data_IF_025853999150
#
_entry.id   IF_025853999150
#
_cell.length_a   1.000
_cell.length_b   1.000
_cell.length_c   1.000
_cell.angle_alpha   90.00
_cell.angle_beta   90.00
_cell.angle_gamma   90.00
#
_symmetry.space_group_name_H-M   'P 1'
#
loop_
_entity.id
_entity.type
_entity.pdbx_description
1 polymer ?
#
# COMPACT_ATOMS: atom_id res chain seq x y z
N UNK A 1 3.88 -15.56 -45.11
CA UNK A 1 4.24 -14.78 -45.05
C UNK A 1 5.59 -15.55 -44.47
N UNK A 2 7.08 -15.79 -45.29
CA UNK A 2 7.67 -16.23 -44.86
C UNK A 2 9.11 -15.28 -44.50
N UNK A 3 9.50 -15.81 -43.38
CA UNK A 3 11.29 -14.98 -43.10
C UNK A 3 12.14 -15.51 -44.33
N UNK A 4 13.28 -14.09 -44.36
CA UNK A 4 14.09 -14.24 -45.07
C UNK A 4 15.35 -14.51 -44.02
N UNK A 5 15.72 -15.78 -44.10
CA UNK A 5 17.34 -16.49 -43.94
C UNK A 5 18.00 -15.83 -44.35
N UNK A 6 19.12 -15.31 -44.46
CA UNK A 6 20.37 -15.11 -44.86
C UNK A 6 21.34 -14.98 -43.60
N UNK A 7 21.88 -15.68 -42.35
CA UNK A 7 23.39 -16.02 -41.88
C UNK A 7 24.48 -16.03 -43.18
N UNK A 8 25.26 -14.89 -43.43
CA UNK A 8 26.61 -14.91 -44.56
C UNK A 8 27.13 -15.02 -43.60
N UNK A 9 28.27 -16.07 -43.83
CA UNK A 9 29.77 -16.27 -42.62
C UNK A 9 30.71 -15.10 -43.27
N UNK A 10 31.62 -14.75 -42.01
CA UNK A 10 32.29 -13.68 -42.05
C UNK A 10 33.45 -14.16 -43.03
N UNK A 11 33.75 -13.07 -44.13
CA UNK A 11 34.75 -13.22 -44.53
C UNK A 11 36.33 -12.42 -44.49
N UNK A 12 37.74 -13.18 -44.43
CA UNK A 12 38.96 -12.66 -43.94
C UNK A 12 38.89 -11.26 -43.77
N UNK A 13 38.44 -10.16 -44.93
CA UNK A 13 38.47 -9.08 -44.61
C UNK A 13 37.80 -8.27 -44.07
N UNK A 14 36.85 -8.91 -42.98
CA UNK A 14 36.33 -7.89 -41.94
C UNK A 14 37.11 -8.12 -40.11
N UNK A 15 38.08 -8.78 -40.39
CA UNK A 15 38.73 -8.81 -38.99
C UNK A 15 40.09 -7.97 -39.05
N UNK A 16 40.19 -6.93 -38.26
CA UNK A 16 40.91 -5.94 -37.60
C UNK A 16 41.76 -6.49 -36.36
N UNK A 17 43.00 -6.30 -36.55
CA UNK A 17 43.56 -6.40 -35.06
C UNK A 17 43.88 -5.15 -34.67
N UNK A 18 43.25 -4.99 -33.35
CA UNK A 18 43.79 -4.28 -32.37
C UNK A 18 44.03 -4.68 -30.99
N UNK A 19 45.12 -4.15 -30.83
CA UNK A 19 45.94 -4.90 -29.37
C UNK A 19 45.84 -6.44 -29.36
N UNK A 20 46.02 -7.16 -30.64
CA UNK A 20 46.39 -8.24 -30.26
C UNK A 20 45.62 -9.74 -30.13
N UNK A 21 44.43 -9.24 -30.37
CA UNK A 21 42.97 -9.55 -30.48
C UNK A 21 42.02 -9.52 -31.57
N UNK A 22 41.53 -10.59 -32.50
CA UNK A 22 40.45 -10.55 -33.50
C UNK A 22 39.15 -10.07 -32.98
N UNK A 23 38.81 -9.19 -33.12
CA UNK A 23 37.31 -8.31 -33.27
C UNK A 23 36.59 -8.27 -34.38
N UNK A 24 35.04 -8.56 -34.53
CA UNK A 24 34.24 -8.23 -35.27
C UNK A 24 33.69 -7.03 -35.35
N UNK A 25 33.66 -6.48 -36.73
CA UNK A 25 33.07 -4.86 -36.53
C UNK A 25 31.25 -5.60 -36.27
N UNK A 26 31.01 -4.28 -35.33
CA UNK A 26 29.16 -4.29 -35.22
C UNK A 26 29.37 -2.98 -36.23
N UNK A 27 28.17 -3.31 -37.29
CA UNK A 27 27.69 -2.19 -37.92
C UNK A 27 27.28 -1.14 -37.10
N UNK A 28 27.50 0.34 -37.53
CA UNK A 28 26.59 1.67 -37.29
C UNK A 28 26.90 2.51 -36.04
N UNK A 29 27.99 2.44 -34.73
CA UNK A 29 27.60 3.14 -34.00
C UNK A 29 29.21 3.93 -34.19
N UNK A 30 29.11 5.42 -34.39
CA UNK A 30 30.33 5.65 -34.57
C UNK A 30 30.59 6.14 -33.17
N UNK A 31 32.02 5.36 -32.19
CA UNK A 31 32.11 5.79 -31.14
C UNK A 31 32.22 7.56 -31.23
N UNK A 32 31.99 8.07 -30.12
CA UNK A 32 32.42 9.60 -29.74
C UNK A 32 33.39 10.04 -29.89
N UNK A 33 34.12 10.63 -30.79
CA UNK A 33 35.69 11.24 -30.88
C UNK A 33 36.12 12.24 -29.65
N UNK A 34 35.39 12.15 -28.55
CA UNK A 34 35.81 12.64 -27.84
C UNK A 34 36.48 11.58 -26.37
N UNK A 35 37.35 10.63 -26.54
CA UNK A 35 37.65 9.93 -25.46
C UNK A 35 37.33 11.27 -24.64
N UNK A 36 36.23 10.50 -23.26
CA UNK A 36 36.32 11.23 -21.79
C UNK A 36 37.99 11.12 -21.54
N UNK A 37 38.82 12.21 -21.78
CA UNK A 37 40.25 11.92 -20.83
C UNK A 37 40.62 13.12 -20.07
N UNK A 38 39.33 13.28 -19.37
CA UNK A 38 39.17 14.64 -18.31
C UNK A 38 40.60 14.36 -17.04
N UNK A 39 41.24 13.14 -16.99
CA UNK A 39 42.47 12.47 -15.88
C UNK A 39 43.60 13.47 -17.02
N UNK A 40 43.69 13.07 -18.34
CA UNK A 40 45.00 13.60 -19.21
C UNK A 40 45.13 14.88 -19.30
N UNK A 41 43.45 16.09 -19.17
CA UNK A 41 43.39 17.30 -19.50
C UNK A 41 44.13 17.74 -17.84
N UNK A 42 43.83 16.94 -16.67
CA UNK A 42 44.19 17.33 -14.93
C UNK A 42 45.37 17.24 -14.85
N UNK A 43 45.81 15.80 -15.45
CA UNK A 43 47.17 15.99 -15.82
C UNK A 43 48.03 16.45 -16.16
N UNK A 44 47.87 17.42 -17.57
CA UNK A 44 48.24 18.43 -18.60
C UNK A 44 48.52 19.53 -17.61
N UNK A 45 47.34 20.28 -16.83
CA UNK A 45 47.55 21.38 -16.01
C UNK A 45 48.11 21.29 -14.94
N UNK A 46 48.83 20.07 -14.24
CA UNK A 46 49.64 20.03 -13.02
C UNK A 46 49.11 19.65 -11.86
N UNK A 47 47.89 19.45 -11.72
CA UNK A 47 46.51 19.40 -10.89
C UNK A 47 46.63 18.45 -10.20
N UNK A 48 47.44 16.90 -10.29
CA UNK A 48 47.35 15.81 -9.84
C UNK A 48 48.51 14.81 -10.12
N UNK A 49 48.96 14.18 -9.43
CA UNK A 49 50.22 13.42 -9.44
C UNK A 49 49.94 12.23 -10.49
N UNK A 50 50.61 11.43 -10.64
CA UNK A 50 50.46 10.10 -11.74
C UNK A 50 49.94 8.73 -10.90
N UNK A 51 50.96 8.93 -9.64
CA UNK A 51 50.61 7.78 -8.89
C UNK A 51 49.53 8.13 -8.07
N UNK A 52 48.78 9.09 -8.17
CA UNK A 52 47.06 8.93 -7.32
C UNK A 52 46.11 8.59 -8.36
N UNK A 53 46.80 8.81 -9.58
CA UNK A 53 45.78 8.34 -10.46
C UNK A 53 45.47 7.06 -10.95
N UNK A 54 46.82 6.20 -10.56
CA UNK A 54 47.19 5.05 -10.86
C UNK A 54 45.99 3.87 -9.77
N UNK A 55 46.59 4.62 -8.47
CA UNK A 55 45.58 4.20 -6.88
C UNK A 55 43.69 4.01 -7.57
N UNK A 56 43.52 5.23 -8.08
CA UNK A 56 42.13 5.67 -8.23
C UNK A 56 41.44 4.62 -9.38
N UNK A 57 42.04 4.55 -10.52
CA UNK A 57 41.48 3.57 -11.76
C UNK A 57 41.87 2.09 -10.91
N UNK A 58 42.68 1.54 -10.25
CA UNK A 58 42.52 0.43 -9.29
C UNK A 58 41.85 0.31 -8.93
N UNK A 59 40.97 1.37 -7.80
CA UNK A 59 39.88 1.32 -6.85
C UNK A 59 38.87 1.31 -7.74
N UNK A 60 38.86 1.73 -8.77
CA UNK A 60 37.37 1.67 -9.44
C UNK A 60 37.22 0.94 -10.16
N UNK A 61 38.83 0.05 -10.93
CA UNK A 61 38.36 -1.27 -12.08
C UNK A 61 38.09 -2.12 -10.13
N UNK A 62 38.44 -2.73 -9.38
CA UNK A 62 38.09 -3.25 -8.35
C UNK A 62 36.59 -3.37 -7.78
N UNK A 63 35.97 -1.67 -7.64
CA UNK A 63 34.98 -1.53 -7.46
C UNK A 63 33.95 -2.22 -8.84
N UNK A 64 33.94 -1.78 -9.82
CA UNK A 64 33.71 -2.21 -10.71
C UNK A 64 33.44 -4.08 -10.69
N UNK A 65 34.64 -4.72 -11.05
CA UNK A 65 34.48 -5.87 -10.54
C UNK A 65 33.75 -6.31 -9.39
N UNK A 66 33.91 -5.72 -8.37
CA UNK A 66 32.66 -6.19 -7.42
C UNK A 66 31.17 -6.10 -7.42
N UNK A 67 31.06 -5.18 -8.63
CA UNK A 67 29.61 -4.77 -8.72
C UNK A 67 29.32 -6.08 -9.97
N UNK A 68 30.20 -6.54 -10.56
CA UNK A 68 29.88 -7.48 -11.56
C UNK A 68 29.66 -8.77 -11.09
N UNK A 69 30.34 -9.40 -10.06
CA UNK A 69 30.17 -10.36 -9.23
C UNK A 69 29.17 -10.04 -8.23
N UNK A 70 28.73 -9.16 -7.66
CA UNK A 70 26.87 -9.39 -7.42
C UNK A 70 25.86 -9.13 -8.21
N UNK A 71 26.16 -8.85 -9.23
CA UNK A 71 25.15 -9.21 -10.74
C UNK A 71 25.19 -10.48 -10.94
N UNK A 72 26.43 -11.53 -11.07
CA UNK A 72 26.52 -12.94 -11.18
C UNK A 72 25.57 -13.40 -10.34
N UNK A 73 26.33 -12.93 -8.86
CA UNK A 73 25.28 -14.18 -7.42
C UNK A 73 23.74 -13.43 -8.13
N UNK A 74 22.88 -11.95 -8.33
CA UNK A 74 21.79 -12.27 -8.60
C UNK A 74 20.82 -13.20 -9.40
N UNK A 75 21.90 -13.61 -10.71
CA UNK A 75 21.62 -13.94 -11.60
C UNK A 75 21.64 -15.94 -11.08
N UNK A 76 22.58 -16.04 -10.58
CA UNK A 76 22.39 -17.53 -10.44
C UNK A 76 21.21 -17.35 -9.26
N UNK A 77 21.03 -16.88 -8.60
CA UNK A 77 20.09 -16.70 -7.36
C UNK A 77 18.43 -16.96 -8.15
N UNK A 78 18.02 -16.21 -9.16
CA UNK A 78 17.09 -16.09 -10.11
C UNK A 78 16.80 -17.48 -10.81
N UNK A 79 18.28 -17.97 -10.86
CA UNK A 79 17.84 -19.56 -11.96
C UNK A 79 17.58 -20.11 -10.70
N UNK A 80 17.99 -20.52 -10.13
CA UNK A 80 17.75 -21.33 -8.29
C UNK A 80 15.97 -21.16 -7.92
N UNK A 81 15.59 -19.85 -8.17
CA UNK A 81 14.13 -19.32 -8.33
C UNK A 81 13.18 -19.93 -9.33
N UNK A 82 13.48 -20.06 -10.74
CA UNK A 82 13.24 -20.31 -11.87
C UNK A 82 13.03 -22.22 -11.95
N UNK A 83 14.64 -23.06 -10.91
CA UNK A 83 14.94 -23.71 -11.28
C UNK A 83 13.73 -24.62 -9.91
N UNK A 84 13.07 -23.77 -8.98
CA UNK A 84 12.47 -24.70 -7.82
C UNK A 84 10.56 -24.44 -8.64
N UNK A 85 10.83 -23.59 -9.24
CA UNK A 85 9.34 -23.07 -9.67
C UNK A 85 8.87 -24.09 -11.08
N UNK A 86 9.65 -24.66 -11.61
CA UNK A 86 9.72 -25.77 -13.07
C UNK A 86 9.63 -27.21 -11.94
N UNK A 87 10.03 -27.21 -10.81
CA UNK A 87 9.84 -28.43 -9.69
C UNK A 87 8.62 -28.86 -8.86
N UNK A 88 8.00 -27.17 -8.78
CA UNK A 88 6.78 -27.20 -8.48
C UNK A 88 5.92 -27.47 -9.48
N UNK A 89 5.88 -26.95 -10.62
CA UNK A 89 4.94 -27.22 -12.01
C UNK A 89 5.34 -28.52 -12.43
N UNK A 90 6.23 -29.28 -11.95
CA UNK A 90 6.18 -31.04 -12.59
C UNK A 90 5.57 -31.54 -11.23
N UNK A 91 5.45 -31.23 -9.65
CA UNK A 91 4.83 -32.09 -8.59
C UNK A 91 3.47 -31.78 -8.66
N UNK A 92 3.11 -30.50 -9.24
CA UNK A 92 1.88 -30.13 -9.08
C UNK A 92 1.21 -30.44 -10.39
N UNK A 93 2.08 -31.25 -11.44
CA UNK A 93 1.49 -32.47 -12.57
C UNK A 93 1.16 -33.43 -12.27
N UNK A 94 2.49 -34.14 -11.25
CA UNK A 94 2.13 -35.04 -10.51
C UNK A 94 1.00 -35.55 -10.00
N UNK A 95 0.71 -34.49 -9.14
CA UNK A 95 -0.79 -34.11 -8.26
C UNK A 95 -2.00 -34.35 -9.30
N UNK A 96 -2.03 -33.59 -10.10
CA UNK A 96 -3.18 -33.75 -11.30
C UNK A 96 -3.22 -34.87 -11.98
N UNK A 97 -2.33 -35.42 -11.73
CA UNK A 97 -2.06 -36.87 -12.62
C UNK A 97 -2.76 -38.09 -11.38
N UNK A 98 -2.18 -37.87 -10.26
CA UNK A 98 -3.18 -38.12 -9.17
C UNK A 98 -4.68 -38.43 -8.82
N UNK A 99 -4.94 -37.02 -9.29
CA UNK A 99 -6.18 -36.62 -8.99
C UNK A 99 -7.55 -36.57 -9.82
N UNK A 100 -6.56 -37.59 -10.98
CA UNK A 100 -7.51 -37.85 -12.56
C UNK A 100 -7.95 -39.48 -12.13
N UNK A 101 -7.24 -39.83 -11.72
CA UNK A 101 -7.49 -41.40 -10.95
C UNK A 101 -8.90 -41.27 -10.14
N UNK A 102 -9.14 -40.52 -9.57
CA UNK A 102 -10.41 -40.54 -8.76
C UNK A 102 -11.70 -39.64 -9.00
N UNK A 103 -12.83 -40.55 -9.04
CA UNK A 103 -14.33 -40.04 -9.92
C UNK A 103 -14.87 -39.05 -9.68
N UNK A 104 -14.76 -38.33 -10.69
CA UNK A 104 -15.59 -37.19 -10.86
C UNK A 104 -17.35 -37.27 -10.54
N UNK A 105 -18.05 -36.71 -9.75
CA UNK A 105 -19.35 -36.59 -9.99
C UNK A 105 -19.84 -35.67 -10.94
N UNK A 106 -20.62 -35.64 -12.01
CA UNK A 106 -21.19 -35.30 -12.84
C UNK A 106 -22.49 -34.80 -12.51
N UNK A 107 -22.92 -33.46 -12.04
CA UNK A 107 -23.86 -33.07 -11.87
C UNK A 107 -25.28 -32.59 -12.93
N UNK A 108 -26.00 -33.09 -12.97
CA UNK A 108 -27.60 -33.65 -14.01
C UNK A 108 -27.90 -32.13 -13.52
N UNK A 109 -28.68 -31.06 -14.42
CA UNK A 109 -29.90 -30.45 -14.07
C UNK A 109 -31.11 -31.30 -13.42
N UNK A 110 -31.59 -31.07 -12.42
CA UNK A 110 -32.94 -30.61 -12.08
C UNK A 110 -33.13 -30.94 -10.41
N UNK A 111 -34.22 -30.52 -9.98
CA UNK A 111 -34.11 -30.23 -8.28
C UNK A 111 -34.47 -31.30 -7.44
N UNK A 112 -34.37 -31.09 -6.15
CA UNK A 112 -34.52 -31.01 -5.05
C UNK A 112 -33.40 -31.67 -4.30
N UNK A 113 -32.86 -31.19 -3.34
CA UNK A 113 -32.56 -31.78 -2.26
C UNK A 113 -32.89 -32.45 -1.43
N UNK A 114 -33.30 -33.32 -1.30
CA UNK A 114 -32.65 -34.85 -0.50
C UNK A 114 -31.43 -35.13 0.43
N UNK A 115 -31.30 -34.98 1.66
CA UNK A 115 -30.28 -35.20 2.28
C UNK A 115 -30.25 -36.50 2.78
N UNK A 116 -29.77 -37.28 2.08
CA UNK A 116 -29.58 -38.86 2.96
C UNK A 116 -28.40 -39.10 3.49
N UNK A 117 -28.86 -39.58 4.64
CA UNK A 117 -27.85 -39.82 5.99
C UNK A 117 -26.79 -40.83 4.97
N UNK A 118 -25.62 -40.89 5.72
CA UNK A 118 -24.63 -41.72 5.04
C UNK A 118 -24.80 -43.25 5.60
N UNK A 119 -24.64 -44.30 5.44
CA UNK A 119 -24.81 -45.73 5.57
C UNK A 119 -23.51 -46.27 6.43
N UNK A 120 -23.84 -46.55 7.85
CA UNK A 120 -22.87 -47.24 8.50
C UNK A 120 -21.93 -48.19 8.55
N UNK A 121 -20.78 -48.58 8.26
CA UNK A 121 -19.56 -49.30 8.02
C UNK A 121 -20.46 -50.99 9.24
N UNK A 122 -19.99 -51.89 8.92
CA UNK A 122 -20.78 -52.87 9.60
C UNK A 122 -20.00 -53.28 11.17
N UNK A 123 -20.35 -53.38 12.10
CA UNK A 123 -19.66 -53.94 13.53
C UNK A 123 -19.57 -54.85 13.40
N UNK A 124 -18.38 -55.18 13.93
CA UNK A 124 -17.96 -56.07 14.99
C UNK A 124 -18.65 -57.20 15.89
N UNK A 125 -19.21 -58.71 15.63
CA UNK A 125 -20.15 -59.15 16.69
C UNK A 125 -19.97 -58.46 18.52
N UNK A 126 -20.10 -58.50 19.01
CA UNK A 126 -20.18 -58.30 20.81
C UNK A 126 -19.59 -59.70 21.64
N UNK A 127 -18.53 -59.29 21.47
CA UNK A 127 -17.90 -60.68 22.49
C UNK A 127 -18.76 -60.34 24.55
N UNK A 128 -19.12 -60.78 24.38
CA UNK A 128 -20.08 -61.18 25.60
C UNK A 128 -19.09 -61.43 27.17
N UNK A 129 -18.99 -60.87 27.48
CA UNK A 129 -18.31 -60.08 28.62
C UNK A 129 -19.72 -60.10 30.20
N UNK A 130 -19.66 -61.15 30.23
CA UNK A 130 -20.84 -61.27 31.90
C UNK A 130 -19.68 -60.52 32.51
N UNK A 131 -20.46 -59.12 33.43
CA UNK A 131 -20.66 -58.54 34.49
C UNK A 131 -21.29 -58.80 35.18
N UNK A 132 -20.91 -59.34 36.75
CA UNK A 132 -21.95 -59.42 37.88
C UNK A 132 -22.54 -58.03 37.95
N UNK A 133 -24.28 -58.53 38.31
CA UNK A 133 -24.87 -57.39 38.81
C UNK A 133 -24.27 -56.82 40.27
N UNK A 134 -24.02 -55.55 40.08
CA UNK A 134 -23.78 -55.18 41.22
C UNK A 134 -25.19 -53.48 41.63
N UNK A 135 -26.00 -53.72 42.42
CA UNK A 135 -26.62 -53.57 42.53
C UNK A 135 -26.09 -51.79 43.19
N UNK A 136 -26.25 -50.52 42.59
CA UNK A 136 -25.54 -49.60 43.09
C UNK A 136 -25.92 -49.22 44.45
N UNK A 137 -25.41 -49.21 45.33
CA UNK A 137 -25.37 -48.20 47.24
C UNK A 137 -25.96 -46.97 46.92
N UNK A 138 -26.76 -46.54 47.47
CA UNK A 138 -27.07 -45.49 47.34
C UNK A 138 -27.11 -44.22 48.14
N UNK A 139 -25.15 -44.21 49.05
CA UNK A 139 -24.31 -43.20 49.21
C UNK A 139 -23.60 -42.70 48.15
N UNK A 140 -24.03 -43.52 46.89
CA UNK A 140 -22.68 -43.14 45.87
C UNK A 140 -23.57 -42.41 44.74
N UNK A 141 -24.92 -42.70 44.83
CA UNK A 141 -26.06 -41.67 44.28
C UNK A 141 -25.66 -39.94 44.71
N UNK A 142 -26.05 -40.25 46.49
CA UNK A 142 -25.84 -38.93 46.79
C UNK A 142 -24.28 -38.46 46.80
N UNK A 143 -23.40 -38.54 46.86
CA UNK A 143 -21.91 -38.21 46.44
C UNK A 143 -22.09 -37.46 44.95
N UNK A 144 -22.70 -38.39 43.98
CA UNK A 144 -22.38 -37.49 42.27
C UNK A 144 -23.16 -36.50 42.48
N UNK A 145 -24.78 -36.44 43.04
CA UNK A 145 -25.57 -35.41 43.16
C UNK A 145 -24.79 -34.01 43.91
N UNK A 146 -24.49 -34.90 45.37
CA UNK A 146 -23.47 -33.27 46.00
C UNK A 146 -22.37 -32.76 45.10
N UNK A 147 -22.01 -33.52 44.46
CA UNK A 147 -20.59 -33.01 43.31
C UNK A 147 -21.15 -31.93 42.03
N UNK A 148 -22.15 -32.96 41.49
CA UNK A 148 -22.83 -31.80 40.32
C UNK A 148 -23.67 -30.62 40.97
N UNK A 149 -24.29 -30.46 41.93
CA UNK A 149 -24.76 -29.22 42.60
C UNK A 149 -23.62 -28.57 43.05
N UNK A 150 -22.54 -28.99 43.36
CA UNK A 150 -21.07 -28.28 44.03
C UNK A 150 -20.77 -27.45 42.90
N UNK A 151 -20.74 -27.65 41.40
CA UNK A 151 -20.22 -27.33 40.13
C UNK A 151 -21.18 -26.54 39.08
N UNK A 152 -22.38 -27.19 39.70
CA UNK A 152 -23.23 -25.85 38.79
C UNK A 152 -23.49 -24.61 39.74
N UNK A 153 -23.32 -24.46 40.88
CA UNK A 153 -23.14 -23.28 41.99
C UNK A 153 -22.19 -22.83 41.61
N UNK A 154 -20.89 -23.45 41.42
CA UNK A 154 -19.38 -22.96 41.20
C UNK A 154 -19.49 -22.04 39.59
N UNK A 155 -19.95 -22.63 38.80
CA UNK A 155 -19.84 -22.00 37.82
C UNK A 155 -20.62 -20.74 37.62
N UNK A 156 -22.03 -21.00 38.17
CA UNK A 156 -23.23 -20.05 38.54
C UNK A 156 -22.57 -18.50 39.56
N UNK A 157 -21.36 -18.63 40.07
CA UNK A 157 -20.55 -17.79 41.02
C UNK A 157 -19.47 -17.34 40.21
N UNK A 158 -18.61 -18.00 39.54
CA UNK A 158 -18.11 -17.97 38.36
C UNK A 158 -18.53 -16.84 37.23
N UNK A 159 -19.79 -16.57 36.92
CA UNK A 159 -20.39 -16.04 35.94
C UNK A 159 -20.64 -15.26 36.16
N UNK A 160 -21.03 -14.94 37.75
CA UNK A 160 -22.08 -13.34 38.50
C UNK A 160 -20.48 -11.92 38.44
N UNK A 161 -18.95 -12.75 38.18
CA UNK A 161 -18.00 -12.33 38.74
C UNK A 161 -17.13 -11.77 37.11
N UNK A 162 -17.61 -11.82 36.40
CA UNK A 162 -17.20 -11.60 34.81
C UNK A 162 -17.38 -9.97 35.16
N UNK A 163 -16.66 -8.83 35.23
CA UNK A 163 -17.02 -7.63 35.30
C UNK A 163 -18.03 -7.51 33.92
N UNK A 164 -19.26 -6.99 33.96
CA UNK A 164 -20.36 -6.79 32.70
C UNK A 164 -19.14 -5.82 31.54
N UNK A 165 -18.28 -6.60 30.76
CA UNK A 165 -17.84 -5.69 29.68
C UNK A 165 -19.19 -4.86 28.65
N UNK A 166 -18.91 -3.78 29.14
CA UNK A 166 -19.60 -2.37 28.81
C UNK A 166 -19.72 -2.55 27.79
N UNK A 167 -21.05 -1.70 26.65
CA UNK A 167 -21.47 -2.13 25.13
C UNK A 167 -19.70 -1.46 24.47
N UNK A 168 -19.46 -2.65 23.81
CA UNK A 168 -18.39 -2.30 23.06
C UNK A 168 -18.65 -0.61 22.06
N UNK A 169 -18.07 0.31 22.37
CA UNK A 169 -18.41 1.68 22.36
C UNK A 169 -18.16 1.86 20.84
N UNK A 170 -16.85 0.19 19.95
CA UNK A 170 -16.90 0.71 18.63
C UNK A 170 -15.96 1.65 17.63
N UNK A 171 -15.60 2.50 18.30
CA UNK A 171 -14.76 3.91 17.94
C UNK A 171 -13.60 3.68 17.20
N UNK A 172 -13.12 2.49 17.12
CA UNK A 172 -12.04 1.94 16.14
C UNK A 172 -12.58 1.03 14.81
N UNK A 173 -14.02 1.11 14.67
CA UNK A 173 -14.57 0.37 13.96
C UNK A 173 -14.65 1.45 12.29
N UNK A 174 -14.46 0.52 11.31
CA UNK A 174 -14.94 1.43 10.03
C UNK A 174 -16.16 1.94 10.19
N UNK A 175 -16.28 2.91 9.48
CA UNK A 175 -17.48 3.95 9.61
C UNK A 175 -18.29 3.31 8.47
N UNK A 176 -19.54 3.41 8.12
CA UNK A 176 -20.30 3.03 7.06
C UNK A 176 -19.83 4.44 6.40
N UNK A 177 -19.13 4.41 5.14
CA UNK A 177 -18.82 5.54 3.99
C UNK A 177 -20.38 5.71 3.33
N UNK A 178 -20.44 7.53 3.91
CA UNK A 178 -21.48 7.88 2.89
C UNK A 178 -21.18 7.83 1.62
N UNK A 179 -22.04 7.68 0.55
CA UNK A 179 -21.91 7.82 -0.75
C UNK A 179 -21.31 9.73 -0.70
N UNK A 180 -20.35 9.55 -1.45
CA UNK A 180 -19.81 10.64 -2.54
C UNK A 180 -20.65 10.76 -3.48
N UNK A 181 -20.81 12.73 -4.03
CA UNK A 181 -21.72 12.65 -5.14
C UNK A 181 -20.92 12.68 -6.42
N UNK A 182 -19.32 12.30 -6.37
CA UNK A 182 -18.76 12.51 -7.22
C UNK A 182 -19.00 11.65 -8.38
N UNK A 183 -19.17 10.15 -7.98
CA UNK A 183 -19.45 9.21 -9.10
C UNK A 183 -20.09 9.47 -10.20
N UNK A 184 -21.49 9.86 -9.01
CA UNK A 184 -22.91 10.91 -9.93
C UNK A 184 -22.62 11.82 -11.01
N UNK A 185 -21.81 12.69 -10.30
CA UNK A 185 -21.78 13.92 -11.06
C UNK A 185 -20.64 13.59 -12.35
N UNK A 186 -19.47 12.37 -12.06
CA UNK A 186 -18.51 11.87 -13.30
C UNK A 186 -19.18 11.27 -14.27
N UNK A 187 -20.49 10.53 -13.83
CA UNK A 187 -21.32 10.06 -15.21
C UNK A 187 -21.81 10.42 -16.00
N UNK A 188 -22.64 11.62 -15.29
CA UNK A 188 -23.38 12.58 -16.13
C UNK A 188 -22.51 13.48 -16.60
N UNK A 189 -21.11 13.41 -16.80
CA UNK A 189 -20.29 14.50 -17.80
C UNK A 189 -20.35 15.86 -17.08
N UNK A 190 -20.60 15.96 -15.97
CA UNK A 190 -20.55 17.36 -15.37
C UNK A 190 -18.98 18.12 -15.08
N UNK A 191 -18.40 16.65 -14.92
CA UNK A 191 -17.10 17.07 -14.66
C UNK A 191 -16.17 17.52 -15.82
N UNK A 192 -14.99 18.85 -16.19
CA UNK A 192 -14.20 19.02 -17.16
C UNK A 192 -12.80 18.08 -17.13
N UNK A 193 -12.93 17.08 -16.88
CA UNK A 193 -11.78 16.15 -17.03
C UNK A 193 -12.10 14.89 -17.48
N UNK A 194 -11.73 14.06 -18.60
CA UNK A 194 -11.11 12.76 -19.27
C UNK A 194 -9.99 11.78 -18.53
N UNK A 195 -10.24 11.32 -18.27
CA UNK A 195 -9.07 9.64 -18.70
C UNK A 195 -8.30 9.91 -19.69
N UNK A 196 -7.28 9.84 -19.61
CA UNK A 196 -5.90 9.94 -20.87
C UNK A 196 -5.28 8.73 -20.07
N UNK A 197 -5.46 7.63 -21.51
CA UNK A 197 -4.96 6.19 -21.00
C UNK A 197 -3.16 5.98 -21.70
N UNK A 198 -2.30 6.56 -20.50
CA UNK A 198 -0.98 6.49 -21.26
C UNK A 198 -0.40 5.03 -21.75
N UNK A 199 0.62 4.83 -22.45
CA UNK A 199 1.66 3.52 -22.08
C UNK A 199 2.07 3.01 -20.93
N UNK A 200 2.38 4.24 -20.34
CA UNK A 200 3.05 3.66 -18.80
C UNK A 200 2.27 3.99 -17.50
N UNK A 201 1.79 4.92 -17.63
CA UNK A 201 0.44 5.88 -16.70
C UNK A 201 -0.53 6.45 -17.05
N UNK A 202 -1.79 6.56 -16.64
CA UNK A 202 -2.95 7.54 -16.44
C UNK A 202 -2.71 8.85 -16.41
N UNK A 203 -3.09 9.60 -17.06
CA UNK A 203 -2.81 11.22 -16.80
C UNK A 203 -4.87 11.49 -17.07
N UNK A 204 -4.61 12.57 -17.03
CA UNK A 204 -5.95 13.39 -16.91
C UNK A 204 -5.91 14.39 -18.08
N UNK A 205 -6.80 14.49 -19.14
CA UNK A 205 -7.25 15.57 -19.88
C UNK A 205 -8.21 16.44 -19.49
N UNK A 206 -7.50 17.50 -19.43
CA UNK A 206 -9.04 18.39 -19.20
C UNK A 206 -9.44 19.47 -20.08
N UNK A 207 -10.62 19.74 -19.92
CA UNK A 207 -11.48 20.50 -21.16
C UNK A 207 -11.00 21.73 -21.24
N UNK A 208 -10.46 22.57 -20.23
CA UNK A 208 -10.10 23.76 -20.08
C UNK A 208 -8.28 24.06 -18.99
N UNK A 209 -7.51 25.15 -19.38
CA UNK A 209 -6.41 24.90 -18.35
C UNK A 209 -6.77 25.39 -17.44
N UNK A 210 -6.24 24.38 -15.94
CA UNK A 210 -6.39 24.52 -14.46
C UNK A 210 -6.73 25.77 -13.67
N UNK A 211 -5.70 27.03 -14.05
CA UNK A 211 -6.03 28.18 -13.91
C UNK A 211 -7.02 28.96 -14.14
N UNK A 212 -8.00 28.40 -14.96
CA UNK A 212 -9.27 29.14 -15.69
C UNK A 212 -10.74 28.30 -15.33
N UNK A 213 -10.13 27.54 -14.55
CA UNK A 213 -11.46 26.56 -13.71
C UNK A 213 -11.67 27.09 -12.67
N UNK A 214 -13.67 27.08 -12.13
CA UNK A 214 -14.00 27.40 -11.05
C UNK A 214 -13.72 26.89 -9.71
N UNK A 215 -12.83 26.97 -9.41
CA UNK A 215 -12.14 26.67 -8.66
C UNK A 215 -13.49 26.26 -6.96
N UNK A 216 -14.23 27.56 -7.19
CA UNK A 216 -15.50 27.56 -5.56
C UNK A 216 -16.09 26.36 -6.24
N UNK A 217 -16.62 26.02 -7.29
CA UNK A 217 -17.11 24.90 -7.53
C UNK A 217 -17.16 23.78 -7.92
N UNK A 218 -15.47 23.59 -8.49
CA UNK A 218 -15.32 22.14 -8.96
C UNK A 218 -13.98 22.01 -7.88
N UNK A 219 -13.41 22.45 -6.90
CA UNK A 219 -12.59 21.88 -5.94
C UNK A 219 -13.58 21.29 -4.40
N UNK A 220 -14.32 21.38 -4.56
CA UNK A 220 -14.53 21.06 -3.10
C UNK A 220 -14.89 19.72 -3.65
N UNK A 221 -15.67 19.49 -5.01
CA UNK A 221 -16.57 18.39 -5.48
C UNK A 221 -15.09 17.39 -5.48
N UNK A 222 -14.12 17.93 -6.13
CA UNK A 222 -13.02 16.56 -6.21
C UNK A 222 -12.86 15.89 -5.27
N UNK A 223 -12.59 17.32 -3.98
CA UNK A 223 -11.84 17.14 -2.66
C UNK A 223 -13.31 15.79 -1.67
N UNK A 224 -14.27 16.10 -2.30
CA UNK A 224 -15.48 15.16 -1.62
C UNK A 224 -14.67 13.71 -2.37
N UNK A 225 -14.79 13.45 -3.55
CA UNK A 225 -14.23 12.36 -4.35
C UNK A 225 -13.05 11.34 -3.88
N UNK A 226 -12.26 11.85 -3.04
CA UNK A 226 -11.18 10.93 -2.28
C UNK A 226 -11.64 9.70 -1.30
N UNK A 227 -12.60 10.09 -0.62
CA UNK A 227 -13.72 8.90 -0.11
C UNK A 227 -14.16 7.68 -1.35
N UNK A 228 -14.23 8.15 -2.49
CA UNK A 228 -14.77 6.77 -3.30
C UNK A 228 -13.79 5.83 -3.30
N UNK A 229 -14.51 4.37 -3.22
CA UNK A 229 -14.10 3.06 -2.80
C UNK A 229 -13.38 2.50 -4.56
N UNK A 230 -14.57 2.87 -5.44
CA UNK A 230 -14.29 2.41 -6.50
C UNK A 230 -13.05 3.21 -7.27
N UNK A 231 -12.22 2.01 -7.70
CA UNK A 231 -10.77 2.24 -8.23
C UNK A 231 -10.64 3.25 -9.46
N UNK A 232 -11.99 3.40 -10.39
CA UNK A 232 -12.41 4.31 -11.66
C UNK A 232 -12.46 5.57 -11.17
N UNK A 233 -13.64 5.97 -10.23
CA UNK A 233 -13.70 7.48 -9.31
C UNK A 233 -12.57 7.74 -8.95
N UNK A 234 -11.86 7.10 -8.08
CA UNK A 234 -10.90 6.95 -7.03
C UNK A 234 -9.11 7.95 -7.19
N UNK A 235 -9.00 6.89 -8.92
CA UNK A 235 -8.17 7.71 -9.54
C UNK A 235 -8.18 9.34 -9.87
N UNK A 236 -9.40 9.34 -10.91
CA UNK A 236 -9.93 10.84 -11.21
C UNK A 236 -10.26 11.85 -10.21
N UNK A 237 -10.55 11.32 -8.97
CA UNK A 237 -10.52 12.50 -8.01
C UNK A 237 -9.42 12.79 -7.12
N UNK A 238 -8.08 11.86 -6.86
CA UNK A 238 -7.53 11.98 -6.39
C UNK A 238 -6.58 12.79 -7.04
N UNK A 239 -6.34 12.50 -8.50
CA UNK A 239 -4.97 12.83 -9.31
C UNK A 239 -5.74 14.14 -9.81
N UNK A 240 -7.57 14.61 -10.11
CA UNK A 240 -8.03 15.92 -10.45
C UNK A 240 -7.72 16.57 -8.99
N UNK A 241 -8.02 16.21 -8.31
CA UNK A 241 -7.87 17.37 -6.85
C UNK A 241 -6.04 17.79 -7.05
N UNK A 242 -4.93 16.80 -6.84
CA UNK A 242 -3.55 16.80 -6.61
C UNK A 242 -3.04 18.04 -8.24
N UNK A 243 -3.77 18.26 -9.11
CA UNK A 243 -3.40 18.61 -10.28
C UNK A 243 -3.65 20.29 -9.68
N UNK A 244 -5.02 20.15 -9.63
CA UNK A 244 -5.90 21.38 -9.60
C UNK A 244 -5.17 22.30 -8.61
N UNK A 245 -4.69 21.64 -7.26
CA UNK A 245 -4.10 22.20 -6.05
C UNK A 245 -2.56 22.72 -6.17
N UNK A 246 -1.60 21.87 -7.71
CA UNK A 246 -0.39 22.23 -8.02
C UNK A 246 -0.52 23.24 -8.50
N UNK A 247 -1.33 23.35 -9.54
CA UNK A 247 -1.62 24.38 -10.44
C UNK A 247 -1.89 25.79 -9.87
N UNK A 248 -2.90 25.86 -8.55
CA UNK A 248 -3.17 26.56 -8.07
C UNK A 248 -2.29 26.91 -7.07
N UNK A 249 -0.54 26.38 -7.16
CA UNK A 249 0.44 27.27 -6.33
C UNK A 249 0.86 28.60 -7.11
N UNK A 250 0.69 29.80 -5.77
CA UNK A 250 1.43 30.71 -6.07
C UNK A 250 0.22 31.72 -6.84
N UNK A 251 -0.76 31.31 -6.86
CA UNK A 251 -2.00 32.14 -7.34
C UNK A 251 -3.17 32.25 -6.20
N UNK A 252 -3.21 32.84 -4.72
CA UNK A 252 -3.83 32.90 -3.39
C UNK A 252 -4.79 32.97 -3.76
N UNK A 253 -5.54 33.66 -4.59
CA UNK A 253 -7.03 34.27 -4.78
C UNK A 253 -7.96 32.89 -5.21
N UNK A 254 -7.65 32.13 -5.98
CA UNK A 254 -8.02 30.62 -6.33
C UNK A 254 -8.60 29.74 -4.99
N UNK A 255 -7.41 29.68 -3.79
CA UNK A 255 -7.66 29.05 -2.62
C UNK A 255 -8.33 29.39 -1.81
N UNK A 256 -7.76 30.77 -1.19
CA UNK A 256 -8.29 31.18 -0.13
C UNK A 256 -9.70 30.97 0.27
N UNK A 257 -10.73 31.33 -0.88
CA UNK A 257 -12.18 31.80 -1.00
C UNK A 257 -12.79 30.41 -0.68
N UNK A 258 -12.08 29.83 -1.42
CA UNK A 258 -12.57 28.27 -1.30
C UNK A 258 -12.59 27.75 0.13
N UNK A 259 -11.23 27.90 0.55
CA UNK A 259 -10.72 27.29 2.65
C UNK A 259 -12.38 26.68 3.38
N UNK A 260 -13.34 27.64 3.33
CA UNK A 260 -14.38 27.19 4.23
C UNK A 260 -15.38 25.74 3.60
N UNK A 261 -15.44 25.44 2.11
CA UNK A 261 -16.25 24.67 1.60
C UNK A 261 -15.14 23.27 1.51
N UNK A 262 -13.93 23.48 1.89
CA UNK A 262 -12.77 22.07 1.99
C UNK A 262 -13.02 21.52 3.01
N UNK A 263 -13.99 22.42 4.21
CA UNK A 263 -13.49 21.69 5.31
C UNK A 263 -14.47 20.35 5.45
N UNK A 264 -15.88 20.71 5.22
CA UNK A 264 -16.80 19.54 5.43
C UNK A 264 -16.11 18.30 4.41
N UNK A 265 -15.53 18.26 3.86
CA UNK A 265 -14.70 17.15 2.64
C UNK A 265 -14.18 16.18 3.54
N UNK A 266 -13.20 17.59 4.18
CA UNK A 266 -11.68 16.67 4.52
C UNK A 266 -12.33 15.96 6.14
N UNK A 267 -13.06 17.02 6.50
CA UNK A 267 -13.55 16.45 7.98
C UNK A 267 -14.42 14.75 7.81
N UNK A 268 -15.17 14.73 6.49
CA UNK A 268 -15.84 13.68 6.51
C UNK A 268 -14.61 12.73 6.01
N UNK A 269 -13.72 12.61 5.50
CA UNK A 269 -12.72 11.74 4.90
C UNK A 269 -12.01 10.98 5.95
N UNK A 270 -11.78 11.88 6.72
CA UNK A 270 -11.33 11.42 8.40
C UNK A 270 -11.73 10.83 9.46
N UNK A 271 -13.27 11.19 9.52
CA UNK A 271 -14.35 9.99 9.76
C UNK A 271 -14.27 8.96 9.66
N UNK A 272 -14.34 8.39 8.36
CA UNK A 272 -14.22 7.01 7.59
C UNK A 272 -13.72 6.00 8.27
N UNK A 273 -12.66 6.72 9.11
CA UNK A 273 -11.66 5.41 9.75
C UNK A 273 -11.82 4.47 8.84
N UNK A 274 -11.25 4.90 7.49
CA UNK A 274 -10.38 3.67 6.64
C UNK A 274 -9.23 3.96 6.43
N UNK A 275 -8.28 3.65 6.74
CA UNK A 275 -6.62 3.45 6.82
C UNK A 275 -6.34 4.74 5.07
N UNK A 276 -7.16 4.12 4.40
CA UNK A 276 -6.39 4.67 3.07
C UNK A 276 -7.03 6.33 2.35
N UNK A 277 -8.35 5.75 3.22
CA UNK A 277 -9.12 7.65 2.79
C UNK A 277 -8.52 8.28 3.78
N UNK A 278 -8.24 7.84 4.85
CA UNK A 278 -7.71 8.88 5.96
C UNK A 278 -6.72 9.25 5.38
N UNK A 279 -5.56 8.43 5.39
CA UNK A 279 -4.63 8.98 4.59
C UNK A 279 -4.67 9.82 3.15
N UNK A 280 -5.35 9.67 2.31
CA UNK A 280 -5.74 9.99 1.36
C UNK A 280 -6.11 11.92 1.63
N UNK A 281 -6.83 11.78 2.87
CA UNK A 281 -7.70 12.92 3.15
C UNK A 281 -6.57 14.04 4.03
N UNK A 282 -5.36 13.48 4.91
CA UNK A 282 -4.13 14.00 5.40
C UNK A 282 -3.01 14.40 4.47
N UNK A 283 -3.07 13.71 3.45
CA UNK A 283 -2.48 14.11 2.34
C UNK A 283 -3.18 15.16 1.51
N UNK A 284 -4.39 15.53 1.41
CA UNK A 284 -5.22 16.84 0.54
C UNK A 284 -4.72 17.60 1.31
N UNK A 285 -5.14 17.74 2.58
CA UNK A 285 -4.87 18.83 3.78
C UNK A 285 -4.04 19.36 4.21
N UNK A 286 -2.42 18.45 3.81
CA UNK A 286 -1.16 18.88 3.70
C UNK A 286 -1.12 20.05 2.50
N UNK A 287 -1.90 19.03 1.52
CA UNK A 287 -1.34 20.29 -0.18
C UNK A 287 -2.07 21.42 -0.41
N UNK A 288 -3.17 21.45 0.23
CA UNK A 288 -4.19 22.70 1.27
C UNK A 288 -3.03 24.06 1.30
N UNK A 289 -2.70 23.31 2.55
CA UNK A 289 -1.71 24.22 3.55
C UNK A 289 -0.73 24.68 2.85
N UNK A 290 0.39 23.79 2.15
CA UNK A 290 1.50 24.33 1.19
C UNK A 290 1.08 24.64 0.20
N UNK A 291 -0.31 24.68 -0.55
CA UNK A 291 -0.74 25.58 -1.75
C UNK A 291 -0.17 27.77 -1.87
N UNK A 292 -0.67 27.68 -1.03
CA UNK A 292 -0.52 29.61 -0.99
C UNK A 292 -0.22 29.85 0.34
N UNK A 293 0.13 31.23 0.73
CA UNK A 293 0.74 31.86 1.60
C UNK A 293 -0.46 32.18 2.25
N UNK A 294 -1.24 32.15 3.63
CA UNK A 294 -2.05 32.92 4.05
C UNK A 294 -3.10 31.70 4.28
N UNK A 295 -3.04 30.50 3.55
CA UNK A 295 -4.01 29.01 3.96
C UNK A 295 -4.26 28.80 4.95
N UNK A 296 -2.73 28.51 5.52
CA UNK A 296 -2.64 28.01 7.05
C UNK A 296 -3.33 28.51 8.06
N UNK A 297 -3.17 29.97 8.25
CA UNK A 297 -3.87 30.79 9.05
C UNK A 297 -5.59 30.70 8.94
N UNK A 298 -6.14 31.03 7.93
CA UNK A 298 -7.35 31.03 7.35
C UNK A 298 -8.23 29.57 7.88
N UNK A 299 -7.03 28.51 8.04
CA UNK A 299 -7.57 27.09 8.64
C UNK A 299 -7.75 27.24 10.07
N UNK A 300 -7.44 27.82 11.00
CA UNK A 300 -6.99 27.88 12.30
C UNK A 300 -8.44 27.87 12.89
N UNK A 301 -9.64 28.08 12.54
CA UNK A 301 -10.94 28.60 13.12
C UNK A 301 -11.34 27.09 13.29
N UNK A 302 -11.14 26.38 12.10
CA UNK A 302 -11.81 25.43 11.33
C UNK A 302 -11.00 23.75 12.03
N UNK A 303 -10.17 23.92 13.12
CA UNK A 303 -9.83 22.98 13.82
C UNK A 303 -9.87 22.16 14.49
N UNK A 304 -11.23 22.73 15.32
CA UNK A 304 -11.77 22.09 15.72
C UNK A 304 -12.72 20.86 15.15
N UNK A 305 -12.79 21.24 13.77
CA UNK A 305 -13.50 20.47 12.97
C UNK A 305 -12.71 19.22 12.24
N UNK A 306 -11.68 19.71 12.28
CA UNK A 306 -10.00 18.62 11.43
C UNK A 306 -9.44 17.95 12.58
N UNK A 307 -9.21 18.28 13.69
CA UNK A 307 -8.16 17.56 14.51
C UNK A 307 -8.88 16.60 15.59
N UNK A 308 -10.33 16.79 16.00
CA UNK A 308 -10.79 15.61 16.57
C UNK A 308 -11.28 14.47 15.81
N UNK A 309 -11.15 13.84 14.58
CA UNK A 309 -10.62 12.84 14.07
C UNK A 309 -9.40 12.48 13.94
N UNK A 310 -8.47 13.69 13.89
CA UNK A 310 -7.27 12.82 14.17
C UNK A 310 -6.61 12.45 15.09
N UNK A 311 -6.81 13.16 16.21
CA UNK A 311 -6.48 12.40 17.63
C UNK A 311 -6.78 10.88 17.69
N UNK A 312 -7.84 10.61 17.15
CA UNK A 312 -7.85 9.23 17.39
C UNK A 312 -7.19 7.88 16.94
N UNK A 313 -6.02 9.06 15.39
CA UNK A 313 -4.91 8.09 14.92
C UNK A 313 -4.35 8.52 15.37
N UNK A 314 -3.74 9.53 16.25
CA UNK A 314 -2.25 10.09 16.55
C UNK A 314 -0.88 8.67 16.80
N UNK A 315 -2.10 7.92 18.07
CA UNK A 315 -1.51 6.55 18.31
C UNK A 315 -1.35 5.53 17.80
N UNK A 316 -1.88 5.56 16.56
CA UNK A 316 -1.80 4.10 15.49
C UNK A 316 -0.53 3.92 14.67
N UNK A 317 0.34 3.87 15.17
CA UNK A 317 2.01 4.15 14.41
C UNK A 317 2.29 2.17 14.46
N UNK A 318 2.42 1.78 13.55
CA UNK A 318 3.14 0.61 13.74
C UNK A 318 4.02 0.30 13.70
N UNK A 319 4.20 -0.66 15.08
CA UNK A 319 5.60 -0.85 15.80
C UNK A 319 6.27 -2.69 14.97
N UNK A 320 7.16 -1.88 14.33
CA UNK A 320 8.14 -2.95 13.76
C UNK A 320 9.30 -3.53 14.18
N UNK A 321 9.32 -3.66 15.60
CA UNK A 321 10.83 -3.79 16.09
C UNK A 321 11.72 -3.47 15.29
N UNK A 322 12.52 -4.64 15.69
CA UNK A 322 14.12 -4.62 14.61
C UNK A 322 13.48 -4.68 13.26
N UNK A 323 12.65 -5.25 12.47
CA UNK A 323 12.59 -4.86 11.19
C UNK A 323 12.52 -3.38 10.91
N UNK A 324 12.88 -3.96 9.53
CA UNK A 324 12.74 -2.27 8.65
C UNK A 324 11.06 -2.29 7.97
N UNK A 325 10.84 -1.43 8.02
CA UNK A 325 9.42 -0.98 7.62
C UNK A 325 9.89 -0.62 5.97
N UNK A 326 9.60 -1.18 5.01
CA UNK A 326 9.69 -1.28 3.38
C UNK A 326 8.45 -0.21 2.74
N UNK A 327 7.03 -0.11 3.80
CA UNK A 327 6.19 0.92 3.12
C UNK A 327 6.59 2.53 3.37
N UNK A 328 7.89 2.91 3.90
CA UNK A 328 7.80 4.29 4.13
C UNK A 328 7.76 4.99 2.74
N UNK A 329 7.71 4.21 1.52
CA UNK A 329 7.39 5.75 0.31
C UNK A 329 6.39 5.44 -0.12
N UNK A 330 5.37 4.70 0.44
CA UNK A 330 3.52 4.99 0.33
C UNK A 330 3.60 5.63 1.21
N UNK A 331 4.10 6.43 2.64
CA UNK A 331 3.79 7.21 3.68
C UNK A 331 2.24 6.48 4.16
N UNK A 332 2.08 4.97 4.39
CA UNK A 332 0.67 4.35 4.68
C UNK A 332 0.74 4.33 6.29
N UNK A 333 1.66 4.55 7.05
CA UNK A 333 1.38 4.63 8.60
C UNK A 333 0.69 6.21 8.88
N UNK A 334 -0.60 5.74 9.47
CA UNK A 334 -1.16 6.56 10.07
C UNK A 334 -0.37 7.76 10.91
N UNK A 335 -0.45 6.76 12.14
CA UNK A 335 0.14 8.28 13.54
C UNK A 335 1.19 9.10 12.90
N UNK A 336 2.35 8.53 11.85
CA UNK A 336 3.37 9.31 11.11
C UNK A 336 2.53 10.32 10.16
N UNK A 337 1.32 9.55 9.10
CA UNK A 337 0.92 10.76 8.56
C UNK A 337 -0.06 11.88 9.47
N UNK A 338 -0.64 11.44 10.32
CA UNK A 338 -1.27 12.74 10.90
C UNK A 338 -0.02 13.29 11.74
N UNK A 339 1.22 13.27 12.62
CA UNK A 339 2.16 14.10 13.32
C UNK A 339 2.52 14.79 11.90
N UNK A 340 3.27 14.45 11.12
CA UNK A 340 3.18 15.26 9.68
C UNK A 340 2.64 16.72 9.28
N UNK A 341 1.26 16.11 9.41
CA UNK A 341 -0.06 17.59 8.67
C UNK A 341 -0.17 18.23 10.48
N UNK A 342 0.37 17.77 11.54
CA UNK A 342 -0.14 18.30 12.97
C UNK A 342 1.28 19.47 12.90
N UNK A 343 2.28 19.06 12.13
CA UNK A 343 3.26 20.01 12.22
C UNK A 343 3.53 21.15 11.47
N UNK A 344 2.97 20.33 10.15
CA UNK A 344 2.75 21.50 9.15
C UNK A 344 1.84 22.62 9.15
N UNK A 345 0.65 22.29 10.20
CA UNK A 345 -0.77 23.08 10.83
C UNK A 345 0.30 23.94 11.53
N UNK A 346 0.83 23.56 12.43
CA UNK A 346 1.46 25.13 13.14
C UNK A 346 2.47 25.85 12.43
N UNK A 347 3.42 24.75 11.39
CA UNK A 347 4.17 25.89 10.80
C UNK A 347 3.86 27.10 9.98
N UNK A 348 2.80 26.69 9.58
CA UNK A 348 1.86 27.59 8.73
C UNK A 348 0.74 28.40 9.38
N UNK A 349 -0.14 28.32 10.51
CA UNK A 349 -1.12 28.31 10.95
C UNK A 349 -0.77 30.01 11.88
N UNK A 350 0.56 30.27 11.92
CA UNK A 350 0.71 31.55 13.11
C UNK A 350 0.47 31.20 14.12
N UNK A 351 0.61 32.42 15.19
CA UNK A 351 1.17 32.31 16.23
C UNK A 351 0.62 31.66 17.34
N UNK A 352 -0.77 31.84 17.07
CA UNK A 352 -2.35 31.07 17.83
C UNK A 352 -2.08 29.68 17.10
N UNK A 353 -1.56 29.29 16.26
CA UNK A 353 -1.91 28.07 15.80
C UNK A 353 -2.16 26.67 16.45
N UNK A 354 -0.25 26.35 17.48
CA UNK A 354 -0.30 25.97 18.63
C UNK A 354 -1.16 25.40 19.74
N UNK A 355 -1.72 26.80 20.10
CA UNK A 355 -2.52 27.02 21.42
C UNK A 355 -4.04 26.08 21.17
N UNK A 356 -4.12 26.44 20.07
CA UNK A 356 -5.61 25.94 19.11
C UNK A 356 -5.13 24.13 19.02
N UNK A 357 -4.13 24.25 18.41
CA UNK A 357 -3.51 22.53 18.23
C UNK A 357 -4.04 21.42 20.00
N UNK A 358 -3.11 22.60 20.65
CA UNK A 358 -2.49 21.50 21.97
C UNK A 358 -4.09 21.32 22.65
N UNK A 359 -5.12 22.45 22.58
CA UNK A 359 -6.32 22.20 23.01
C UNK A 359 -7.20 20.99 22.31
N UNK A 360 -7.07 20.57 21.57
CA UNK A 360 -7.76 19.31 20.52
C UNK A 360 -6.88 17.96 20.82
N UNK A 361 -5.73 18.09 20.83
CA UNK A 361 -4.68 17.00 20.93
C UNK A 361 -3.69 17.30 22.08
N UNK A 362 -3.81 16.81 23.18
CA UNK A 362 -2.89 17.08 24.20
C UNK A 362 -1.65 16.41 24.47
N UNK A 363 -1.49 15.13 23.12
CA UNK A 363 -0.36 14.78 23.54
C UNK A 363 0.66 15.38 22.34
N UNK A 364 0.25 16.12 21.84
CA UNK A 364 0.95 16.92 20.45
C UNK A 364 2.18 18.04 21.42
N UNK A 365 3.10 17.83 20.90
CA UNK A 365 4.30 18.61 21.36
C UNK A 365 4.87 19.51 20.17
N UNK A 366 5.46 20.66 20.66
CA UNK A 366 5.48 21.94 19.31
C UNK A 366 6.87 21.59 18.91
N UNK A 367 6.80 21.57 17.44
CA UNK A 367 8.08 21.45 16.42
C UNK A 367 8.51 22.71 16.56
N UNK A 368 8.08 24.34 16.86
CA UNK A 368 8.46 25.31 16.62
C UNK A 368 9.16 26.03 18.28
N UNK A 369 10.46 25.54 18.32
CA UNK A 369 11.29 25.90 19.31
C UNK A 369 11.66 27.22 19.01
#
# INVERSE_FOLDING_TARGET
MSAPSSYRPPTEQDRQLVDGVWRERKHGIEPPKQETDMTKAMLAQGRMSPQKVGVDLKMQKAMLLKQMALLDDRCAATHKILGKKTRDRRASKLLAQAHAHLPRSSLSKQGQRVIEKPVALPKRPPVRRTTPSITPNPDVLIHKLKRTAKTVNAQKIQNRTRPHKGPCSGVFRKQKVEETVFPTRYERGELPCAIEHGACHNTLSWACPLLQLDYEHYLPIFLDGIRCTDARYKFVARQGFDEMIEEAKGFPDCVLPVVPALIKPIRLALATHDPDIVVAGLNALQKVVLSNYGVGEAMVPFYRQLLQPMNLFYTKRQNIGDQIFYGQRKGTDLGTAVLETLELLEKTGGPNAFVNIKSYVPVYESCMQ
#
